data_IF_935283999853
#
_entry.id   IF_935283999853
#
_cell.length_a   1.000
_cell.length_b   1.000
_cell.length_c   1.000
_cell.angle_alpha   90.00
_cell.angle_beta   90.00
_cell.angle_gamma   90.00
#
_symmetry.space_group_name_H-M   'P 1'
#
loop_
_entity.id
_entity.type
_entity.pdbx_description
1 polymer ?
#
# COMPACT_ATOMS: atom_id res chain seq x y z
N UNK A 1 11.42 -8.14 -34.78
CA UNK A 1 11.26 -9.67 -33.37
C UNK A 1 10.76 -8.55 -32.63
N UNK A 2 10.30 -9.40 -31.83
CA UNK A 2 9.46 -8.93 -30.75
C UNK A 2 10.80 -8.38 -29.59
N UNK A 3 10.71 -7.39 -28.64
CA UNK A 3 11.24 -6.81 -27.70
C UNK A 3 11.12 -7.14 -26.31
N UNK A 4 11.70 -7.44 -25.36
CA UNK A 4 11.12 -7.80 -24.12
C UNK A 4 12.28 -6.62 -23.46
N UNK A 5 11.72 -6.23 -22.09
CA UNK A 5 12.11 -4.96 -21.36
C UNK A 5 11.93 -5.77 -20.00
N UNK A 6 12.56 -5.27 -18.70
CA UNK A 6 12.46 -5.90 -17.33
C UNK A 6 12.30 -5.28 -16.49
N UNK A 7 10.67 -5.05 -16.08
CA UNK A 7 10.89 -3.79 -14.80
C UNK A 7 10.41 -4.44 -13.47
N UNK A 8 10.22 -4.30 -12.33
CA UNK A 8 10.22 -4.51 -10.81
C UNK A 8 9.37 -3.11 -10.62
N UNK A 9 8.57 -3.58 -9.23
CA UNK A 9 7.57 -2.83 -8.47
C UNK A 9 9.26 -1.73 -7.33
N UNK A 10 10.47 -2.27 -7.55
CA UNK A 10 11.01 -1.79 -6.45
C UNK A 10 12.10 -0.88 -7.55
N UNK A 11 12.36 -1.23 -8.58
CA UNK A 11 13.59 -0.86 -9.77
C UNK A 11 12.81 -0.40 -10.91
N UNK A 12 12.90 0.62 -11.37
CA UNK A 12 12.29 1.70 -12.08
C UNK A 12 12.26 1.09 -13.83
N UNK A 13 13.53 0.34 -14.08
CA UNK A 13 13.80 -0.89 -15.16
C UNK A 13 15.06 -1.42 -15.11
N UNK A 14 14.90 -2.70 -15.17
CA UNK A 14 15.83 -3.61 -14.80
C UNK A 14 16.79 -3.77 -16.61
N UNK A 15 16.20 -3.74 -17.23
CA UNK A 15 16.66 -4.04 -18.80
C UNK A 15 16.00 -3.48 -19.87
N UNK A 16 16.62 -2.82 -20.77
CA UNK A 16 15.70 -2.01 -21.56
C UNK A 16 15.17 -2.96 -22.90
N UNK A 17 14.39 -2.28 -23.75
CA UNK A 17 13.85 -3.30 -24.72
C UNK A 17 14.98 -4.16 -25.37
N UNK A 18 14.96 -5.25 -25.72
CA UNK A 18 16.08 -6.16 -26.31
C UNK A 18 15.51 -7.31 -26.69
N UNK A 19 16.16 -7.75 -27.80
CA UNK A 19 15.72 -8.98 -28.25
C UNK A 19 16.97 -9.92 -27.88
N UNK A 20 17.38 -9.70 -27.24
CA UNK A 20 18.87 -10.75 -26.81
C UNK A 20 18.39 -11.67 -25.78
N UNK A 21 18.26 -12.72 -26.20
CA UNK A 21 17.92 -13.60 -24.76
C UNK A 21 18.74 -13.93 -23.51
N UNK A 22 20.31 -14.09 -24.15
CA UNK A 22 21.63 -13.75 -23.15
C UNK A 22 21.51 -13.00 -22.04
N UNK A 23 21.21 -11.68 -22.62
CA UNK A 23 21.11 -10.51 -21.45
C UNK A 23 19.35 -10.39 -20.76
N UNK A 24 18.76 -11.27 -21.33
CA UNK A 24 17.33 -11.34 -20.26
C UNK A 24 17.75 -12.36 -19.37
N UNK A 25 17.85 -13.33 -19.57
CA UNK A 25 18.22 -14.51 -18.50
C UNK A 25 19.70 -13.99 -17.05
N UNK A 26 20.12 -13.29 -17.83
CA UNK A 26 21.46 -12.79 -16.61
C UNK A 26 20.09 -11.56 -15.75
N UNK A 27 19.47 -10.79 -16.48
CA UNK A 27 18.92 -10.06 -15.41
C UNK A 27 18.15 -10.73 -14.49
N UNK A 28 16.78 -11.45 -14.94
CA UNK A 28 16.39 -12.40 -14.20
C UNK A 28 17.18 -13.36 -13.32
N UNK A 29 18.58 -13.80 -13.71
CA UNK A 29 19.11 -14.64 -12.60
C UNK A 29 19.95 -13.52 -11.64
N UNK A 30 19.95 -12.36 -11.39
CA UNK A 30 19.88 -11.33 -10.38
C UNK A 30 19.07 -10.97 -9.64
N UNK A 31 17.93 -11.54 -9.81
CA UNK A 31 16.53 -10.51 -9.39
C UNK A 31 16.61 -11.54 -7.74
N UNK A 32 16.52 -10.39 -7.10
CA UNK A 32 16.70 -10.71 -5.34
C UNK A 32 15.06 -10.58 -4.95
N UNK A 33 14.65 -11.98 -4.59
CA UNK A 33 13.09 -11.67 -3.72
C UNK A 33 13.64 -11.08 -2.28
N UNK A 34 12.59 -9.69 -2.21
CA UNK A 34 12.52 -9.38 -1.27
C UNK A 34 11.14 -9.78 -0.53
N UNK A 35 11.52 -10.35 1.48
CA UNK A 35 10.32 -10.89 1.04
C UNK A 35 9.60 -9.78 2.28
N UNK A 36 8.29 -9.33 2.24
CA UNK A 36 7.88 -8.03 3.04
C UNK A 36 7.28 -8.89 4.65
N UNK A 37 8.09 -8.78 5.31
CA UNK A 37 8.30 -8.90 6.57
C UNK A 37 7.19 -7.94 7.22
N UNK A 38 5.23 -8.63 7.19
CA UNK A 38 4.37 -7.79 8.08
C UNK A 38 4.96 -8.25 9.27
N UNK A 39 5.10 -7.60 10.53
CA UNK A 39 5.46 -7.61 11.81
C UNK A 39 4.11 -8.65 12.94
N UNK A 40 4.66 -9.69 12.83
CA UNK A 40 3.77 -10.74 13.28
C UNK A 40 4.27 -11.01 14.85
N UNK A 41 5.02 -9.75 15.59
CA UNK A 41 5.13 -9.71 17.03
C UNK A 41 4.13 -9.16 17.75
N UNK A 42 3.51 -8.53 16.86
CA UNK A 42 1.68 -7.52 17.71
C UNK A 42 0.83 -8.64 18.45
N UNK A 43 0.28 -8.39 19.64
CA UNK A 43 -1.03 -9.06 19.92
C UNK A 43 -2.13 -7.85 20.33
N UNK A 44 -2.86 -8.27 19.38
CA UNK A 44 -3.07 -9.62 18.59
C UNK A 44 -2.73 -9.20 17.02
N UNK A 45 -2.13 -10.22 16.49
CA UNK A 45 -1.97 -9.83 15.45
C UNK A 45 -3.26 -10.01 14.67
N UNK A 46 -2.95 -8.80 13.58
CA UNK A 46 -4.38 -8.02 12.61
C UNK A 46 -3.28 -8.41 11.48
N UNK A 47 -4.09 -9.46 10.51
CA UNK A 47 -3.33 -9.12 9.26
C UNK A 47 -3.79 -8.26 8.28
N UNK A 48 -2.98 -7.95 7.07
CA UNK A 48 -3.69 -6.90 5.89
C UNK A 48 -5.01 -7.24 5.39
N UNK A 49 -5.60 -8.25 5.54
CA UNK A 49 -6.84 -8.51 4.85
C UNK A 49 -8.10 -7.77 6.33
N UNK A 50 -7.82 -8.29 7.63
CA UNK A 50 -8.43 -7.80 8.57
C UNK A 50 -8.26 -6.17 8.92
N UNK A 51 -6.94 -5.45 8.84
CA UNK A 51 -7.08 -4.52 8.74
C UNK A 51 -7.68 -3.70 7.60
N UNK A 52 -8.10 -4.16 6.42
CA UNK A 52 -8.87 -3.70 5.65
C UNK A 52 -10.58 -3.70 5.91
N UNK A 53 -10.50 -4.81 6.42
CA UNK A 53 -12.12 -5.06 6.64
C UNK A 53 -12.18 -4.01 7.76
N UNK A 54 -11.73 -4.10 9.18
CA UNK A 54 -11.71 -3.00 10.47
C UNK A 54 -11.76 -1.73 9.90
N UNK A 55 -11.06 -1.43 8.93
CA UNK A 55 -11.19 0.03 8.52
C UNK A 55 -11.84 0.96 7.34
N UNK A 56 -12.36 -0.58 6.33
CA UNK A 56 -13.34 0.32 6.07
C UNK A 56 -14.49 -0.47 5.56
N UNK A 57 -14.57 -1.84 6.38
CA UNK A 57 -15.90 -2.70 6.06
C UNK A 57 -16.47 -2.62 7.16
N UNK A 58 -15.82 -2.01 8.60
CA UNK A 58 -16.70 -2.04 9.62
C UNK A 58 -16.75 -3.08 10.80
N UNK A 59 -16.57 -4.35 10.26
CA UNK A 59 -16.32 -5.85 10.28
C UNK A 59 -16.93 -5.70 11.99
N UNK A 60 -17.85 -5.84 12.49
CA UNK A 60 -18.37 -6.00 14.14
C UNK A 60 -17.43 -6.72 14.78
N UNK A 61 -17.98 -7.95 13.87
CA UNK A 61 -17.26 -9.77 14.55
C UNK A 61 -16.26 -9.80 14.53
N UNK A 62 -15.41 -9.67 13.40
CA UNK A 62 -13.73 -9.07 13.62
C UNK A 62 -13.05 -7.86 14.51
N UNK A 63 -13.97 -7.11 14.88
CA UNK A 63 -13.57 -6.13 15.99
C UNK A 63 -13.73 -6.38 17.34
N UNK A 64 -14.99 -7.00 17.79
CA UNK A 64 -15.16 -8.46 18.69
C UNK A 64 -14.07 -9.02 18.98
N UNK A 65 -13.66 -9.89 17.79
CA UNK A 65 -12.80 -10.97 18.10
C UNK A 65 -11.04 -9.93 18.68
N UNK A 66 -11.00 -9.24 18.15
CA UNK A 66 -9.62 -8.75 17.72
C UNK A 66 -9.49 -8.07 19.42
N UNK A 67 -10.45 -7.22 19.54
CA UNK A 67 -10.58 -6.49 21.40
C UNK A 67 -10.54 -7.90 22.27
N UNK A 68 -11.27 -8.91 22.38
CA UNK A 68 -11.15 -9.94 23.19
C UNK A 68 -9.55 -10.91 23.18
N UNK A 69 -9.11 -10.66 21.67
CA UNK A 69 -7.95 -11.47 21.74
C UNK A 69 -6.64 -10.12 22.25
N UNK A 70 -7.15 -9.02 22.25
CA UNK A 70 -6.05 -7.60 22.65
C UNK A 70 -6.52 -7.81 24.09
N UNK A 71 -7.45 -8.21 25.07
CA UNK A 71 -7.78 -8.49 26.02
C UNK A 71 -7.03 -9.44 26.98
N UNK A 72 -6.78 -10.83 26.49
CA UNK A 72 -6.06 -11.88 26.71
C UNK A 72 -4.75 -11.99 26.36
N UNK A 73 -4.39 -11.36 25.25
CA UNK A 73 -2.70 -10.31 24.91
C UNK A 73 -2.38 -9.93 26.53
N UNK A 74 -2.92 -9.12 27.01
CA UNK A 74 -2.85 -8.19 28.20
C UNK A 74 -3.10 -8.08 29.36
N UNK A 75 -3.77 -9.50 29.72
CA UNK A 75 -4.23 -10.29 30.87
C UNK A 75 -5.38 -8.91 31.58
N UNK A 76 -5.94 -8.50 30.78
CA UNK A 76 -7.17 -7.49 30.91
C UNK A 76 -8.38 -8.30 31.79
N UNK A 77 -8.89 -7.86 32.31
CA UNK A 77 -10.84 -8.44 32.24
C UNK A 77 -11.32 -8.32 31.16
N UNK A 78 -11.98 -9.01 31.15
CA UNK A 78 -13.14 -9.24 29.32
C UNK A 78 -14.12 -8.23 29.54
N UNK A 79 -14.33 -7.68 28.60
CA UNK A 79 -14.80 -6.25 28.54
C UNK A 79 -16.51 -6.51 28.60
N UNK A 80 -17.38 -5.76 28.71
CA UNK A 80 -18.57 -5.72 28.80
C UNK A 80 -19.45 -6.50 27.27
N UNK A 81 -18.64 -6.43 26.10
CA UNK A 81 -19.22 -7.70 25.45
C UNK A 81 -18.88 -8.83 25.20
N UNK A 82 -17.93 -9.65 26.02
CA UNK A 82 -16.91 -11.02 26.34
C UNK A 82 -17.74 -11.72 27.02
N UNK A 83 -19.39 -11.66 27.10
CA UNK A 83 -19.97 -12.61 27.59
C UNK A 83 -21.41 -13.37 26.53
N UNK A 84 -21.46 -14.11 27.22
CA UNK A 84 -22.62 -14.64 26.15
C UNK A 84 -23.74 -14.07 26.04
N UNK A 85 -23.95 -13.34 24.93
CA UNK A 85 -24.94 -12.23 25.09
C UNK A 85 -24.38 -10.55 24.14
N UNK A 86 -23.64 -10.42 24.54
CA UNK A 86 -22.81 -8.86 24.80
C UNK A 86 -23.23 -8.43 23.46
N UNK A 87 -23.46 -7.10 23.49
CA UNK A 87 -23.48 -6.40 22.18
C UNK A 87 -21.90 -6.32 21.22
N UNK A 88 -21.80 -6.82 19.87
CA UNK A 88 -20.44 -6.47 19.75
C UNK A 88 -20.15 -4.47 19.49
N UNK A 89 -18.74 -4.49 20.23
CA UNK A 89 -17.99 -2.98 20.44
C UNK A 89 -18.50 -2.14 19.22
N UNK A 90 -19.11 -1.43 19.86
CA UNK A 90 -19.40 -0.12 19.31
C UNK A 90 -17.85 0.43 18.56
N UNK A 91 -18.02 0.82 17.24
CA UNK A 91 -16.72 1.38 16.85
C UNK A 91 -16.15 3.13 17.33
N UNK A 92 -17.10 3.97 17.74
CA UNK A 92 -17.50 4.87 18.28
C UNK A 92 -16.87 4.54 20.04
N UNK A 93 -16.79 3.82 20.33
CA UNK A 93 -16.80 3.42 22.17
C UNK A 93 -15.35 4.22 22.46
N UNK A 94 -15.48 4.97 23.35
CA UNK A 94 -14.36 5.44 24.24
C UNK A 94 -13.50 4.31 24.96
N UNK A 95 -13.86 3.15 24.88
CA UNK A 95 -13.10 1.82 25.62
C UNK A 95 -11.47 1.84 24.34
N UNK A 96 -10.48 2.29 25.57
CA UNK A 96 -8.85 2.21 25.33
C UNK A 96 -8.61 1.14 24.75
N UNK A 97 -9.05 -0.10 24.76
CA UNK A 97 -8.39 -1.74 24.40
C UNK A 97 -9.63 -1.20 22.60
N UNK A 98 -10.83 -1.22 22.43
CA UNK A 98 -11.26 -0.81 20.99
C UNK A 98 -10.82 0.20 20.15
N UNK A 99 -10.48 1.40 21.13
CA UNK A 99 -9.27 2.25 20.16
C UNK A 99 -8.05 2.00 19.67
N UNK A 100 -7.52 0.82 20.29
CA UNK A 100 -6.11 0.12 20.55
C UNK A 100 -6.12 -0.38 19.06
N UNK A 101 -7.27 -1.29 18.95
CA UNK A 101 -7.74 -2.15 17.97
C UNK A 101 -7.18 -1.13 16.84
N UNK A 102 -8.64 -0.56 16.75
CA UNK A 102 -8.74 0.51 15.73
C UNK A 102 -8.02 1.03 15.02
N UNK A 103 -6.79 1.91 16.31
CA UNK A 103 -5.78 2.34 15.40
C UNK A 103 -4.48 1.61 14.82
N UNK A 104 -4.39 0.64 15.64
CA UNK A 104 -4.01 -0.27 14.74
C UNK A 104 -3.96 -0.75 13.01
N UNK A 105 -5.38 -1.20 13.70
CA UNK A 105 -6.00 -1.72 11.99
C UNK A 105 -5.73 -0.55 10.79
N UNK A 106 -6.24 0.78 11.43
CA UNK A 106 -6.08 1.75 10.15
C UNK A 106 -4.27 2.55 10.08
N UNK A 107 -3.43 1.89 11.19
CA UNK A 107 -2.06 2.33 10.48
C UNK A 107 -1.63 0.86 9.46
N UNK A 108 -2.13 -0.39 9.88
CA UNK A 108 -1.54 -1.32 9.28
C UNK A 108 -2.16 -1.22 7.76
N UNK A 109 -3.30 -0.68 7.86
CA UNK A 109 -4.07 -0.32 6.57
C UNK A 109 -4.05 0.76 5.65
N UNK A 110 -3.22 1.75 6.24
CA UNK A 110 -2.69 2.80 5.38
C UNK A 110 -1.26 2.67 5.07
N UNK A 111 -0.64 1.61 5.71
CA UNK A 111 0.57 1.10 5.24
C UNK A 111 0.74 0.26 4.31
N UNK A 112 -0.25 -0.58 3.99
CA UNK A 112 -0.70 -1.39 2.58
C UNK A 112 -1.43 -0.70 1.81
N UNK A 113 -2.45 0.08 2.01
CA UNK A 113 -2.93 1.42 0.89
C UNK A 113 -1.58 1.73 0.33
N UNK A 114 -0.88 2.54 1.07
CA UNK A 114 0.58 3.21 0.62
C UNK A 114 1.10 2.20 -0.40
N UNK A 115 1.68 1.14 -0.10
CA UNK A 115 2.29 0.22 -0.97
C UNK A 115 1.17 -0.42 -2.25
N UNK A 116 0.13 -0.35 -2.18
CA UNK A 116 -0.76 -0.76 -3.04
C UNK A 116 -0.48 0.50 -4.13
N UNK A 117 -0.90 1.75 -4.00
CA UNK A 117 -0.81 2.53 -4.48
C UNK A 117 0.91 3.01 -5.35
N UNK A 118 1.69 2.68 -4.67
CA UNK A 118 2.97 2.68 -5.07
C UNK A 118 3.19 1.99 -6.26
N UNK A 119 2.64 0.48 -6.42
CA UNK A 119 2.52 -0.68 -7.39
C UNK A 119 1.96 -0.25 -8.48
N UNK A 120 0.55 0.65 -7.92
CA UNK A 120 -0.60 0.87 -9.25
C UNK A 120 0.41 2.24 -9.68
N UNK A 121 1.30 2.97 -9.41
CA UNK A 121 1.88 3.98 -9.96
C UNK A 121 2.72 3.53 -10.90
N UNK A 122 3.44 2.58 -10.20
CA UNK A 122 4.71 1.53 -11.15
C UNK A 122 4.28 1.31 -12.45
N UNK A 123 3.11 0.82 -12.63
CA UNK A 123 1.93 -0.12 -12.90
C UNK A 123 1.66 0.83 -14.61
N UNK A 124 1.41 2.02 -14.09
CA UNK A 124 1.12 3.42 -14.34
C UNK A 124 2.24 4.14 -15.57
N UNK A 125 3.06 4.31 -14.67
CA UNK A 125 4.39 4.65 -16.09
C UNK A 125 4.98 3.97 -16.59
N UNK A 126 4.90 2.77 -15.99
CA UNK A 126 5.43 1.12 -17.37
C UNK A 126 4.11 1.40 -18.58
N UNK A 127 2.96 1.29 -18.14
CA UNK A 127 1.89 2.01 -19.09
C UNK A 127 2.03 2.84 -19.85
N UNK A 128 2.33 4.40 -19.57
CA UNK A 128 2.87 5.70 -20.49
C UNK A 128 3.78 5.63 -20.55
N UNK A 129 4.94 4.99 -20.35
CA UNK A 129 6.29 4.69 -21.50
C UNK A 129 5.91 3.39 -22.16
N UNK A 130 5.00 2.64 -22.41
CA UNK A 130 4.97 1.60 -23.61
C UNK A 130 3.56 2.49 -24.59
N UNK A 131 2.66 3.58 -24.31
CA UNK A 131 1.65 3.63 -25.21
C UNK A 131 2.56 4.67 -25.74
N UNK A 132 4.01 5.04 -25.06
CA UNK A 132 4.70 6.20 -26.39
C UNK A 132 5.33 4.95 -27.47
N UNK A 133 5.65 4.02 -27.19
CA UNK A 133 6.15 2.98 -28.80
C UNK A 133 5.48 2.43 -29.66
N UNK A 134 5.97 2.46 -30.78
CA UNK A 134 5.33 1.88 -31.79
C UNK A 134 5.36 0.51 -31.73
N UNK A 135 3.95 0.04 -32.07
CA UNK A 135 3.47 -1.43 -32.40
C UNK A 135 2.54 -2.14 -31.62
N UNK A 136 2.54 -3.06 -31.21
CA UNK A 136 1.47 -4.26 -30.06
C UNK A 136 2.20 -4.18 -29.00
N UNK A 137 1.85 -3.93 -28.05
CA UNK A 137 2.36 -3.78 -26.82
C UNK A 137 1.49 -4.39 -25.60
N UNK A 138 2.66 -5.36 -25.00
CA UNK A 138 1.66 -6.17 -23.66
C UNK A 138 2.61 -5.98 -22.76
N UNK A 139 1.70 -5.97 -21.44
CA UNK A 139 2.67 -5.57 -20.25
C UNK A 139 2.39 -6.67 -19.54
N UNK A 140 3.20 -8.10 -19.02
CA UNK A 140 2.92 -9.25 -18.73
C UNK A 140 3.28 -8.80 -17.06
N UNK A 141 2.05 -8.53 -16.10
CA UNK A 141 2.26 -8.88 -14.45
C UNK A 141 3.09 -10.00 -13.62
N UNK A 142 3.50 -10.47 -13.90
CA UNK A 142 3.63 -11.51 -12.57
C UNK A 142 3.41 -10.94 -11.38
N UNK A 143 2.53 -11.91 -10.55
CA UNK A 143 2.23 -10.75 -9.15
C UNK A 143 2.17 -11.69 -8.12
N UNK A 144 2.27 -11.83 -6.49
CA UNK A 144 1.99 -12.42 -5.83
C UNK A 144 0.34 -11.97 -5.05
N UNK A 145 0.09 -10.55 -6.05
CA UNK A 145 -1.25 -10.30 -5.80
C UNK A 145 -0.95 -9.01 -4.75
N UNK A 146 -1.86 -8.07 -4.66
CA UNK A 146 -1.84 -6.81 -3.18
C UNK A 146 -2.77 -6.34 -3.18
N UNK A 147 -3.62 -6.17 -1.74
CA UNK A 147 -4.86 -5.27 -1.24
C UNK A 147 -4.55 -4.00 -2.15
N UNK A 148 -5.94 -3.68 -3.58
CA UNK A 148 -6.34 -2.54 -3.61
C UNK A 148 -7.30 -1.83 -3.58
N UNK A 149 -8.19 -2.43 -2.47
CA UNK A 149 -9.44 -2.12 -2.05
C UNK A 149 -9.58 -0.29 -1.66
N UNK A 150 -10.17 -0.08 -2.02
CA UNK A 150 -10.68 1.89 -2.07
C UNK A 150 -9.77 2.37 -2.92
N UNK A 151 -9.21 2.07 -4.20
CA UNK A 151 -8.08 2.31 -4.75
C UNK A 151 -8.48 1.96 -6.35
N UNK A 152 -9.76 2.06 -6.51
CA UNK A 152 -10.85 1.71 -8.06
C UNK A 152 -10.46 2.60 -8.88
N UNK A 153 -10.02 4.26 -8.13
CA UNK A 153 -10.10 5.05 -8.92
C UNK A 153 -8.69 4.95 -10.14
N UNK A 154 -7.63 4.60 -9.18
CA UNK A 154 -6.27 4.80 -9.38
C UNK A 154 -6.09 3.47 -10.57
N UNK A 155 -6.50 2.28 -10.37
CA UNK A 155 -6.59 1.46 -11.35
C UNK A 155 -7.66 1.79 -12.79
N UNK A 156 -9.11 2.43 -12.44
CA UNK A 156 -9.28 2.81 -13.73
C UNK A 156 -8.81 3.80 -14.92
N UNK A 157 -7.93 4.61 -14.18
CA UNK A 157 -6.82 5.79 -14.47
C UNK A 157 -5.73 5.05 -15.38
N UNK A 158 -4.92 3.53 -15.16
CA UNK A 158 -4.22 3.05 -15.77
C UNK A 158 -5.11 2.20 -16.75
N UNK A 159 -5.84 1.27 -16.58
CA UNK A 159 -7.04 0.73 -17.64
C UNK A 159 -7.26 1.92 -18.58
N UNK A 160 -7.57 3.26 -18.48
CA UNK A 160 -7.77 3.91 -19.65
C UNK A 160 -6.30 4.81 -20.36
N UNK A 161 -6.01 4.67 -19.40
CA UNK A 161 -4.51 5.19 -20.04
C UNK A 161 -3.72 3.77 -21.01
N UNK A 162 -3.77 2.77 -20.47
CA UNK A 162 -3.38 1.05 -21.84
C UNK A 162 -4.40 1.08 -22.98
N UNK A 163 -5.86 1.59 -22.35
CA UNK A 163 -6.60 1.40 -23.76
C UNK A 163 -6.10 3.04 -25.00
N UNK A 164 -6.08 3.87 -24.25
CA UNK A 164 -5.78 4.90 -24.71
C UNK A 164 -4.44 4.81 -25.39
N UNK A 165 -3.41 4.00 -25.16
CA UNK A 165 -2.12 4.03 -25.75
C UNK A 165 -1.84 2.45 -26.04
N UNK A 166 -3.27 1.46 -26.28
CA UNK A 166 -3.31 0.55 -27.69
C UNK A 166 -2.30 -0.72 -26.31
N UNK A 167 -2.06 -0.70 -25.03
CA UNK A 167 -1.51 -1.51 -24.52
C UNK A 167 -2.23 -2.64 -23.55
N UNK A 168 -2.10 -3.81 -23.91
CA UNK A 168 -2.84 -5.03 -23.68
C UNK A 168 -2.04 -5.35 -22.03
N UNK A 169 -2.91 -5.61 -20.66
CA UNK A 169 -2.08 -6.28 -19.87
C UNK A 169 -2.32 -7.54 -19.28
N UNK A 170 -1.56 -8.50 -19.36
CA UNK A 170 -1.75 -10.19 -18.73
C UNK A 170 -1.62 -9.74 -17.44
N UNK A 171 -1.59 -10.61 -16.65
CA UNK A 171 -1.72 -11.38 -15.17
C UNK A 171 -1.14 -12.71 -15.29
N UNK A 172 -0.53 -12.98 -13.90
CA UNK A 172 0.13 -14.35 -13.75
C UNK A 172 -0.05 -13.90 -12.04
N UNK A 173 -0.76 -14.99 -11.48
CA UNK A 173 -0.89 -14.89 -10.14
C UNK A 173 0.52 -15.97 -9.25
N UNK A 174 1.21 -16.00 -9.29
CA UNK A 174 2.76 -16.01 -8.85
C UNK A 174 2.61 -16.79 -7.48
N UNK A 175 1.21 -16.71 -6.69
CA UNK A 175 1.38 -17.54 -5.78
C UNK A 175 0.91 -18.86 -6.15
N UNK A 176 0.65 -19.62 -7.54
CA UNK A 176 -0.15 -20.77 -8.05
C UNK A 176 -1.13 -21.11 -7.72
N UNK A 177 -1.57 -22.31 -7.16
CA UNK A 177 -2.51 -23.04 -6.71
C UNK A 177 -2.69 -22.61 -4.95
N UNK A 178 -3.78 -22.36 -4.65
CA UNK A 178 -3.57 -22.25 -3.25
C UNK A 178 -5.00 -22.62 -2.66
N UNK A 179 -4.83 -23.54 -1.62
CA UNK A 179 -5.98 -23.90 -0.81
C UNK A 179 -6.16 -23.47 0.56
N UNK A 180 -6.87 -23.85 1.29
CA UNK A 180 -7.05 -23.00 2.58
C UNK A 180 -6.78 -23.87 3.48
N UNK A 181 -5.49 -23.99 3.98
CA UNK A 181 -4.72 -24.19 4.93
C UNK A 181 -5.22 -24.29 6.79
N UNK A 182 -4.51 -24.93 7.31
CA UNK A 182 -4.84 -25.67 8.81
C UNK A 182 -4.94 -24.05 9.40
N UNK A 183 -6.15 -23.83 9.83
CA UNK A 183 -6.07 -22.34 10.99
C UNK A 183 -5.67 -22.58 12.49
N UNK A 184 -4.37 -22.25 12.54
CA UNK A 184 -3.74 -22.07 13.79
C UNK A 184 -4.31 -21.04 15.26
N UNK A 185 -4.51 -21.62 15.86
CA UNK A 185 -4.89 -20.73 16.77
C UNK A 185 -4.17 -19.28 17.44
N UNK A 186 -4.79 -18.06 16.85
CA UNK A 186 -3.75 -17.26 16.86
C UNK A 186 -3.86 -16.66 18.46
N UNK A 187 -2.66 -15.90 18.80
CA UNK A 187 -2.08 -15.45 19.69
C UNK A 187 -3.09 -14.68 20.69
N UNK A 188 -3.73 -14.96 21.75
CA UNK A 188 -5.00 -14.24 22.44
C UNK A 188 -5.83 -14.73 22.28
N UNK A 189 -6.09 -15.85 20.98
CA UNK A 189 -7.25 -16.38 20.74
C UNK A 189 -8.10 -17.45 21.38
N UNK A 190 -9.20 -17.59 20.98
CA UNK A 190 -9.84 -18.73 21.37
C UNK A 190 -11.09 -19.45 20.27
N UNK A 191 -11.98 -20.28 20.88
CA UNK A 191 -12.42 -20.93 20.02
C UNK A 191 -13.70 -20.20 18.78
N UNK A 192 -13.60 -18.95 18.79
CA UNK A 192 -14.30 -17.70 18.15
C UNK A 192 -13.15 -17.08 17.22
N UNK A 193 -11.76 -17.37 17.26
CA UNK A 193 -11.12 -16.43 16.50
C UNK A 193 -10.88 -17.61 15.52
N UNK A 194 -10.66 -18.93 15.82
CA UNK A 194 -11.00 -20.22 14.81
C UNK A 194 -11.89 -20.19 13.94
N UNK A 195 -12.91 -20.33 14.73
CA UNK A 195 -14.45 -20.30 13.82
C UNK A 195 -14.16 -18.79 12.92
N UNK A 196 -13.94 -17.75 13.29
CA UNK A 196 -13.54 -16.95 12.59
C UNK A 196 -12.85 -16.81 11.13
N UNK A 197 -11.74 -17.05 11.16
CA UNK A 197 -10.83 -17.86 10.64
C UNK A 197 -10.66 -18.65 9.57
N UNK A 198 -11.96 -19.63 9.75
CA UNK A 198 -12.42 -20.40 8.78
C UNK A 198 -13.26 -19.75 7.66
N UNK A 199 -13.95 -18.92 8.70
CA UNK A 199 -15.54 -18.65 7.68
C UNK A 199 -14.45 -17.69 6.62
N UNK A 200 -13.67 -17.02 6.58
CA UNK A 200 -12.71 -16.18 6.24
C UNK A 200 -11.59 -17.29 4.93
N UNK A 201 -11.22 -17.85 5.69
CA UNK A 201 -10.86 -19.01 4.92
C UNK A 201 -9.79 -18.23 3.44
N UNK A 202 -10.00 -18.72 2.55
CA UNK A 202 -9.11 -18.11 0.94
C UNK A 202 -9.32 -16.78 0.62
N UNK A 203 -10.45 -15.63 1.50
CA UNK A 203 -10.76 -14.47 1.14
C UNK A 203 -9.62 -13.69 0.90
N UNK A 204 -8.65 -13.66 2.11
CA UNK A 204 -7.43 -12.86 1.69
C UNK A 204 -6.98 -13.21 0.01
N UNK A 205 -6.64 -14.17 -0.07
CA UNK A 205 -5.81 -14.56 -1.56
C UNK A 205 -6.72 -14.07 -2.36
N UNK A 206 -7.66 -14.35 -2.33
CA UNK A 206 -8.76 -14.05 -3.68
C UNK A 206 -8.67 -12.55 -3.59
N UNK A 207 -8.80 -11.55 -2.60
CA UNK A 207 -9.19 -10.15 -2.64
C UNK A 207 -7.84 -9.60 -3.10
N UNK A 208 -6.02 -10.25 -2.94
CA UNK A 208 -5.22 -9.71 -3.50
C UNK A 208 -4.93 -9.71 -4.90
N UNK A 209 -5.84 -10.41 -5.55
CA UNK A 209 -5.70 -10.73 -6.94
C UNK A 209 -7.03 -9.88 -8.02
N UNK A 210 -7.60 -9.46 -7.09
CA UNK A 210 -8.91 -8.40 -7.61
C UNK A 210 -7.96 -7.33 -8.56
N UNK A 211 -7.11 -6.80 -8.58
CA UNK A 211 -6.34 -5.45 -8.89
C UNK A 211 -5.58 -6.48 -10.33
N UNK A 212 -5.34 -7.47 -10.14
CA UNK A 212 -4.73 -8.67 -11.12
C UNK A 212 -5.19 -8.72 -12.25
N UNK A 213 -6.27 -9.06 -11.88
CA UNK A 213 -8.01 -9.39 -12.51
C UNK A 213 -8.82 -8.26 -13.52
N UNK A 214 -8.87 -7.35 -12.69
CA UNK A 214 -9.42 -6.15 -12.98
C UNK A 214 -8.56 -5.40 -13.87
N UNK A 215 -7.21 -4.99 -13.62
CA UNK A 215 -6.32 -4.39 -14.72
C UNK A 215 -6.17 -5.10 -16.32
N UNK A 216 -6.04 -6.79 -16.23
CA UNK A 216 -6.04 -7.88 -17.09
C UNK A 216 -7.45 -7.85 -18.01
N UNK A 217 -8.29 -7.84 -17.24
CA UNK A 217 -9.69 -8.52 -18.26
C UNK A 217 -10.18 -6.92 -18.91
N UNK A 218 -9.87 -5.69 -17.79
CA UNK A 218 -10.42 -4.04 -18.55
C UNK A 218 -9.46 -3.87 -19.36
N UNK A 219 -8.31 -4.23 -19.91
CA UNK A 219 -7.21 -4.11 -21.33
C UNK A 219 -7.32 -4.78 -22.10
N UNK A 220 -8.43 -5.98 -21.78
CA UNK A 220 -8.50 -7.18 -23.15
C UNK A 220 -7.50 -8.70 -22.85
N UNK A 221 -6.65 -8.02 -21.37
CA UNK A 221 -5.60 -9.07 -21.05
C UNK A 221 -6.18 -10.10 -20.61
N UNK A 222 -5.33 -11.41 -20.10
CA UNK A 222 -5.59 -12.69 -19.39
C UNK A 222 -5.46 -12.26 -17.97
N UNK A 223 -5.48 -13.42 -16.83
CA UNK A 223 -5.44 -13.51 -15.78
C UNK A 223 -5.48 -15.20 -15.89
N UNK A 224 -3.80 -15.15 -15.62
CA UNK A 224 -3.54 -16.53 -15.49
C UNK A 224 -3.35 -16.62 -13.80
N UNK A 225 -4.43 -17.34 -13.04
CA UNK A 225 -4.31 -17.89 -11.53
C UNK A 225 -5.05 -19.48 -11.27
N UNK A 226 -5.17 -19.84 -10.27
CA UNK A 226 -4.97 -21.17 -9.46
C UNK A 226 -4.34 -22.69 -10.29
N UNK A 227 -3.26 -22.44 -10.78
CA UNK A 227 -2.37 -22.92 -11.29
C UNK A 227 -1.12 -23.01 -11.05
N UNK A 228 -0.42 -24.24 -10.82
CA UNK A 228 1.44 -24.41 -10.56
C UNK A 228 1.41 -24.79 -11.84
N UNK A 229 1.32 -24.60 -12.90
CA UNK A 229 1.85 -24.90 -14.40
C UNK A 229 2.41 -23.21 -14.43
N UNK A 230 3.27 -22.94 -13.66
CA UNK A 230 3.79 -21.35 -14.40
C UNK A 230 4.37 -20.59 -15.60
N UNK A 231 4.86 -21.93 -16.55
CA UNK A 231 5.36 -21.95 -17.41
C UNK A 231 4.66 -22.13 -18.62
N UNK A 232 3.94 -22.86 -18.59
CA UNK A 232 2.60 -22.64 -19.49
C UNK A 232 1.62 -21.72 -18.99
N UNK A 233 1.59 -21.22 -17.96
CA UNK A 233 1.16 -19.61 -17.81
C UNK A 233 1.79 -18.47 -18.65
N UNK A 234 2.73 -18.56 -18.42
CA UNK A 234 3.66 -17.52 -19.18
C UNK A 234 3.78 -17.90 -20.79
N UNK A 235 4.02 -18.87 -21.69
CA UNK A 235 3.56 -19.12 -22.42
C UNK A 235 2.44 -18.65 -23.46
N UNK A 236 1.14 -18.91 -22.64
CA UNK A 236 -0.09 -18.37 -22.86
C UNK A 236 -0.43 -17.21 -22.72
N UNK A 237 0.07 -16.36 -21.80
CA UNK A 237 0.59 -14.49 -21.39
C UNK A 237 0.95 -14.01 -22.13
N UNK A 238 2.24 -14.26 -23.04
CA UNK A 238 3.11 -13.86 -23.85
C UNK A 238 3.10 -13.81 -25.66
N UNK A 239 1.72 -15.17 -26.03
CA UNK A 239 1.18 -15.27 -26.88
C UNK A 239 0.09 -13.91 -27.45
N UNK A 240 0.34 -13.03 -28.53
CA UNK A 240 -0.28 -12.40 -29.01
C UNK A 240 -1.91 -12.86 -29.24
N UNK A 241 -3.34 -12.10 -28.70
CA UNK A 241 -4.63 -12.55 -29.44
C UNK A 241 -4.32 -12.79 -30.36
N UNK A 242 -5.09 -14.12 -30.98
CA UNK A 242 -5.31 -14.82 -32.43
C UNK A 242 -6.57 -13.62 -33.23
N UNK A 243 -7.36 -13.16 -32.47
CA UNK A 243 -8.41 -12.28 -32.70
C UNK A 243 -8.98 -10.97 -31.67
N UNK A 244 -8.74 -9.98 -32.00
CA UNK A 244 -9.52 -8.88 -30.81
C UNK A 244 -10.65 -7.63 -31.21
N UNK A 245 -11.22 -8.00 -30.80
CA UNK A 245 -12.22 -6.84 -31.39
C UNK A 245 -12.39 -5.06 -30.50
N UNK A 246 -12.27 -4.15 -30.58
CA UNK A 246 -12.67 -2.81 -30.12
C UNK A 246 -14.11 -2.22 -30.58
N UNK A 247 -14.73 -2.21 -29.12
CA UNK A 247 -16.34 -1.84 -29.22
C UNK A 247 -16.01 -0.38 -28.66
N UNK A 248 -16.64 0.38 -29.19
CA UNK A 248 -17.29 1.84 -28.41
C UNK A 248 -18.41 1.68 -28.31
N UNK A 249 -19.10 2.59 -27.13
CA UNK A 249 -20.10 3.20 -26.42
C UNK A 249 -20.30 4.39 -26.52
N UNK A 250 -21.51 5.44 -26.35
CA UNK A 250 -21.51 6.60 -25.18
C UNK A 250 -22.49 5.90 -24.73
N UNK A 251 -22.45 6.31 -23.13
CA UNK A 251 -23.29 6.39 -22.17
C UNK A 251 -24.54 7.25 -22.77
N UNK A 252 -25.91 7.13 -21.64
CA UNK A 252 -26.96 7.73 -22.19
C UNK A 252 -27.23 9.11 -21.15
N UNK A 253 -25.97 8.74 -19.62
CA UNK A 253 -26.37 9.62 -18.71
C UNK A 253 -24.81 9.98 -18.38
N UNK A 254 -25.12 11.54 -17.88
CA UNK A 254 -23.82 12.07 -17.25
C UNK A 254 -23.01 11.06 -16.59
N UNK A 255 -21.83 11.84 -16.26
CA UNK A 255 -20.90 10.83 -15.44
C UNK A 255 -20.98 11.13 -13.97
N UNK A 256 -21.54 10.14 -13.15
CA UNK A 256 -22.43 10.08 -11.89
C UNK A 256 -21.23 9.60 -10.93
N UNK A 257 -19.85 9.30 -11.35
CA UNK A 257 -18.90 8.74 -10.72
C UNK A 257 -18.71 7.32 -10.06
N UNK A 258 -19.97 6.36 -10.25
CA UNK A 258 -20.04 4.92 -10.14
C UNK A 258 -19.38 4.16 -11.02
N UNK A 259 -19.61 3.12 -10.44
CA UNK A 259 -19.00 2.20 -11.52
C UNK A 259 -20.74 1.50 -12.20
N UNK A 260 -20.10 1.19 -13.53
CA UNK A 260 -21.59 0.84 -14.28
C UNK A 260 -20.49 -0.23 -14.90
N UNK A 261 -21.63 -1.79 -14.90
CA UNK A 261 -21.22 -3.11 -15.16
C UNK A 261 -21.28 -3.12 -16.97
N UNK A 262 -20.49 -3.45 -17.67
CA UNK A 262 -20.92 -3.75 -19.19
C UNK A 262 -20.91 -5.27 -19.59
N UNK A 263 -21.69 -5.59 -20.24
CA UNK A 263 -21.68 -7.05 -20.50
C UNK A 263 -22.24 -7.62 -22.26
N UNK A 264 -21.19 -7.80 -22.38
CA UNK A 264 -21.10 -8.46 -24.37
C UNK A 264 -21.86 -9.54 -24.40
N UNK A 265 -22.36 -10.15 -25.60
CA UNK A 265 -22.84 -11.33 -26.06
C UNK A 265 -22.92 -11.25 -27.19
N UNK A 266 -22.56 -12.30 -28.10
CA UNK A 266 -22.35 -12.92 -29.02
C UNK A 266 -23.77 -13.09 -29.51
N UNK A 267 -23.95 -12.87 -30.56
CA UNK A 267 -25.67 -13.25 -31.50
C UNK A 267 -25.12 -14.64 -31.82
N UNK A 268 -24.87 -14.82 -32.51
CA UNK A 268 -23.69 -16.13 -32.73
C UNK A 268 -24.23 -17.21 -31.98
N UNK A 269 -25.42 -17.88 -32.12
CA UNK A 269 -25.20 -19.63 -31.03
C UNK A 269 -24.21 -20.03 -29.90
N UNK A 270 -23.85 -20.83 -29.61
CA UNK A 270 -23.03 -21.91 -28.71
C UNK A 270 -21.73 -21.90 -29.51
N UNK A 271 -21.04 -22.13 -28.36
CA UNK A 271 -19.82 -22.35 -28.82
C UNK A 271 -18.49 -21.52 -28.52
N UNK A 272 -18.76 -19.98 -28.39
CA UNK A 272 -18.07 -19.05 -28.03
C UNK A 272 -17.95 -18.50 -26.74
N UNK A 273 -16.69 -18.03 -26.28
CA UNK A 273 -15.96 -17.42 -25.07
C UNK A 273 -16.20 -16.10 -25.32
N UNK A 274 -16.78 -15.37 -24.36
CA UNK A 274 -16.77 -13.50 -24.82
C UNK A 274 -15.51 -13.55 -23.33
N UNK A 275 -14.57 -12.30 -23.80
CA UNK A 275 -13.73 -11.89 -22.81
C UNK A 275 -13.61 -10.22 -22.81
N UNK A 276 -14.38 -9.61 -21.74
CA UNK A 276 -14.93 -7.95 -22.84
C UNK A 276 -14.76 -7.52 -20.53
N UNK A 277 -14.50 -6.20 -20.91
CA UNK A 277 -14.28 -5.40 -19.71
C UNK A 277 -15.42 -5.74 -18.75
N UNK A 278 -15.03 -5.44 -17.41
CA UNK A 278 -16.47 -5.91 -16.62
C UNK A 278 -17.29 -4.46 -16.69
N UNK A 279 -16.60 -3.60 -16.63
CA UNK A 279 -17.15 -2.18 -16.33
C UNK A 279 -16.45 -0.81 -16.23
N UNK A 280 -16.93 0.17 -16.02
CA UNK A 280 -16.01 1.16 -16.31
C UNK A 280 -16.70 2.47 -14.96
N UNK A 281 -15.93 2.91 -14.57
CA UNK A 281 -16.19 4.09 -13.63
C UNK A 281 -16.53 5.54 -14.49
N UNK A 282 -17.73 6.05 -14.33
CA UNK A 282 -18.21 7.13 -15.28
C UNK A 282 -17.61 8.64 -14.23
N UNK A 283 -16.03 8.83 -14.22
CA UNK A 283 -15.69 9.67 -13.38
C UNK A 283 -16.08 10.73 -13.85
N UNK A 284 -16.34 12.00 -12.81
CA UNK A 284 -16.84 13.37 -13.07
C UNK A 284 -15.88 13.84 -13.57
N UNK A 285 -15.61 15.16 -14.31
CA UNK A 285 -14.70 15.58 -15.34
C UNK A 285 -13.67 16.02 -13.99
N UNK A 286 -13.94 16.60 -12.99
CA UNK A 286 -13.42 16.80 -11.81
C UNK A 286 -12.52 16.43 -10.87
N UNK A 287 -13.17 14.82 -11.28
CA UNK A 287 -11.91 13.96 -10.74
C UNK A 287 -11.27 13.35 -11.58
N UNK A 288 -11.12 13.07 -12.33
CA UNK A 288 -10.16 13.16 -13.93
C UNK A 288 -8.98 13.63 -13.68
N UNK A 289 -9.30 15.32 -13.51
CA UNK A 289 -8.58 16.04 -13.30
C UNK A 289 -7.61 16.72 -11.91
N UNK A 290 -8.96 15.94 -10.99
CA UNK A 290 -7.90 16.28 -9.37
C UNK A 290 -7.48 15.09 -9.50
N UNK A 291 -6.19 14.42 -9.50
CA UNK A 291 -5.23 13.73 -8.11
C UNK A 291 -5.23 14.63 -6.99
N UNK A 292 -5.78 13.59 -6.17
CA UNK A 292 -5.50 14.24 -4.53
C UNK A 292 -4.25 14.82 -4.18
N UNK A 293 -3.74 16.04 -4.71
CA UNK A 293 -2.45 17.05 -4.84
C UNK A 293 -1.52 16.21 -3.80
N UNK A 294 -1.19 15.69 -5.17
CA UNK A 294 0.03 14.79 -3.92
C UNK A 294 0.99 15.47 -2.48
N UNK A 295 0.41 15.06 -1.28
CA UNK A 295 0.79 15.23 -0.31
C UNK A 295 2.26 16.38 -0.25
N UNK A 296 1.67 17.57 0.11
CA UNK A 296 3.56 18.09 -0.30
C UNK A 296 4.21 17.66 0.53
N UNK A 297 4.29 16.81 1.77
CA UNK A 297 5.36 15.90 2.19
C UNK A 297 5.93 14.70 1.19
N UNK A 298 5.21 14.35 0.47
CA UNK A 298 5.49 13.08 -0.39
C UNK A 298 6.34 13.85 -2.00
N UNK A 299 5.80 15.13 -1.91
CA UNK A 299 6.90 15.86 -3.07
C UNK A 299 7.70 15.95 -2.59
N UNK A 300 8.13 16.93 -1.35
CA UNK A 300 9.06 17.13 -0.93
C UNK A 300 10.28 15.80 -0.14
N UNK A 301 9.77 14.63 -0.30
CA UNK A 301 10.49 13.29 -0.25
C UNK A 301 11.55 13.51 -1.19
N UNK A 302 10.75 13.03 -2.29
CA UNK A 302 11.04 12.57 -3.99
C UNK A 302 12.01 14.26 -3.77
N UNK A 303 12.12 15.16 -3.44
CA UNK A 303 12.70 16.73 -4.21
C UNK A 303 14.37 16.28 -3.22
N UNK A 304 14.99 17.60 -4.33
CA UNK A 304 15.99 17.59 -3.60
C UNK A 304 16.83 18.95 -2.68
N UNK A 305 15.39 19.30 -2.45
CA UNK A 305 15.13 20.65 -2.16
C UNK A 305 15.19 20.85 -0.73
N UNK A 306 16.03 22.09 -0.14
CA UNK A 306 16.14 21.90 1.49
C UNK A 306 14.89 23.50 2.25
N UNK A 307 14.36 22.83 3.01
CA UNK A 307 12.98 23.71 3.20
C UNK A 307 13.33 23.85 5.49
N UNK A 308 12.82 24.73 5.52
CA UNK A 308 13.04 24.67 7.01
C UNK A 308 12.16 25.86 7.81
N UNK A 309 10.77 25.01 7.59
CA UNK A 309 9.45 26.39 7.80
C UNK A 309 9.08 25.77 9.29
N UNK A 310 9.12 23.94 9.02
CA UNK A 310 8.31 23.52 10.28
C UNK A 310 9.57 23.27 11.42
N UNK A 311 9.60 23.53 12.86
CA UNK A 311 10.27 23.56 14.13
C UNK A 311 10.54 21.97 14.29
N UNK A 312 11.22 21.70 13.13
CA UNK A 312 12.19 20.04 13.29
C UNK A 312 13.85 20.22 12.83
N UNK A 313 14.24 19.91 13.63
CA UNK A 313 15.81 19.51 13.23
C UNK A 313 15.79 17.81 13.19
N UNK A 314 17.12 17.57 12.39
CA UNK A 314 17.44 15.50 12.62
C UNK A 314 18.96 15.55 13.05
N UNK A 315 19.10 15.07 13.81
CA UNK A 315 20.46 14.03 13.97
C UNK A 315 20.43 12.51 14.02
N UNK A 316 21.93 12.32 13.44
CA UNK A 316 21.79 10.80 13.38
C UNK A 316 22.69 10.25 14.58
N UNK A 317 22.21 9.34 15.13
CA UNK A 317 22.49 8.66 16.34
C UNK A 317 23.67 7.97 16.01
N UNK A 318 24.99 7.45 16.00
CA UNK A 318 25.68 6.43 15.60
C UNK A 318 25.62 5.43 16.74
N UNK A 319 25.43 4.25 16.11
CA UNK A 319 25.26 2.83 16.98
C UNK A 319 24.28 1.49 16.07
N UNK A 320 24.90 0.47 16.49
CA UNK A 320 23.67 -0.87 15.91
C UNK A 320 22.38 -0.49 16.72
N UNK A 321 21.98 -0.93 15.78
CA UNK A 321 19.95 -1.05 16.06
C UNK A 321 19.75 -1.87 17.36
N UNK A 322 18.90 -1.65 18.22
CA UNK A 322 18.74 -1.90 19.42
C UNK A 322 18.46 -4.08 19.21
N UNK A 323 18.39 -4.24 17.97
CA UNK A 323 18.09 -6.08 17.85
C UNK A 323 19.44 -6.55 17.51
N UNK A 324 20.38 -5.84 17.20
CA UNK A 324 21.71 -6.20 16.74
C UNK A 324 21.72 -6.40 15.36
N UNK A 325 20.51 -5.66 14.61
CA UNK A 325 20.40 -5.37 13.02
C UNK A 325 21.37 -3.92 12.34
N UNK A 326 21.12 -4.18 11.32
CA UNK A 326 21.97 -2.75 10.48
C UNK A 326 20.73 -1.80 10.27
N UNK A 327 21.62 -0.32 10.40
CA UNK A 327 20.27 0.51 10.12
C UNK A 327 21.07 2.34 10.24
N UNK A 328 19.90 2.96 10.69
CA UNK A 328 19.74 4.33 10.88
C UNK A 328 19.33 4.63 11.89
N UNK A 329 19.52 5.04 13.07
CA UNK A 329 18.90 5.70 13.90
C UNK A 329 19.15 7.25 14.00
N UNK A 330 17.61 7.88 13.66
CA UNK A 330 17.17 9.09 13.44
C UNK A 330 16.78 9.60 14.71
N UNK A 331 17.27 10.93 15.29
CA UNK A 331 16.73 11.59 16.34
C UNK A 331 16.27 12.76 15.66
N UNK A 332 14.70 13.28 16.03
CA UNK A 332 13.82 13.75 15.21
C UNK A 332 14.15 14.96 16.74
N UNK A 333 14.13 16.20 16.28
CA UNK A 333 14.19 17.09 17.39
C UNK A 333 13.24 17.75 17.14
N UNK A 334 12.18 18.44 18.11
CA UNK A 334 10.73 19.30 17.23
C UNK A 334 11.19 20.23 18.45
N UNK A 335 11.07 21.73 18.44
CA UNK A 335 10.81 22.73 19.09
C UNK A 335 9.44 23.04 19.09
N UNK A 336 8.76 22.41 20.10
CA UNK A 336 7.38 22.73 20.96
C UNK A 336 7.29 23.95 20.88
N UNK A 337 8.17 25.12 21.35
CA UNK A 337 7.23 26.38 21.58
C UNK A 337 7.33 26.54 20.21
N UNK A 338 7.53 26.58 19.03
CA UNK A 338 7.60 27.28 17.54
C UNK A 338 6.01 26.16 16.93
N UNK A 339 5.38 25.38 17.66
CA UNK A 339 4.29 24.93 16.98
C UNK A 339 3.07 25.68 17.10
N UNK A 340 2.11 25.55 16.34
CA UNK A 340 0.75 26.45 16.83
C UNK A 340 -0.13 25.68 16.98
N UNK A 341 -0.09 25.31 18.74
CA UNK A 341 -0.82 24.61 19.16
C UNK A 341 -2.91 25.59 19.25
N UNK A 342 -3.41 24.50 18.99
CA UNK A 342 -4.84 24.87 19.30
C UNK A 342 -5.57 24.45 20.77
N UNK A 343 -5.92 25.59 21.11
CA UNK A 343 -6.70 25.20 22.62
C UNK A 343 -8.02 24.31 22.32
N UNK A 344 -8.17 23.56 22.86
CA UNK A 344 -9.64 22.43 22.91
C UNK A 344 -9.19 21.47 24.09
N UNK A 345 -11.15 22.04 24.79
CA UNK A 345 -11.64 21.14 26.09
C UNK A 345 -10.40 21.48 27.45
N UNK A 346 -9.54 22.78 27.39
CA UNK A 346 -8.55 22.19 28.54
C UNK A 346 -7.42 21.97 28.27
N UNK A 347 -6.88 21.30 26.93
CA UNK A 347 -5.85 20.94 26.36
C UNK A 347 -5.05 21.84 25.27
N UNK A 348 -3.69 21.77 25.18
CA UNK A 348 -3.25 22.62 23.91
C UNK A 348 -2.88 21.08 22.83
N UNK A 349 -3.61 21.25 21.79
CA UNK A 349 -3.18 20.14 20.50
C UNK A 349 -2.45 20.60 19.72
N UNK A 350 -1.68 20.07 18.73
CA UNK A 350 -0.76 19.87 17.91
C UNK A 350 -0.28 18.60 16.94
N UNK A 351 0.14 18.58 15.99
CA UNK A 351 0.59 17.48 15.41
C UNK A 351 1.46 17.97 14.13
N UNK A 352 2.09 16.97 13.93
CA UNK A 352 3.31 16.75 13.13
C UNK A 352 3.54 15.63 12.21
N UNK A 353 3.43 15.92 11.06
CA UNK A 353 3.75 14.14 9.97
C UNK A 353 5.36 14.29 9.69
N UNK A 354 6.09 13.27 9.72
CA UNK A 354 6.87 13.41 8.99
C UNK A 354 7.54 11.75 8.05
N UNK A 355 8.23 12.02 7.14
CA UNK A 355 8.62 10.97 6.43
C UNK A 355 10.14 11.01 6.34
N UNK A 356 10.79 9.99 6.85
CA UNK A 356 12.02 9.77 7.08
C UNK A 356 12.77 8.86 5.59
N UNK A 357 13.31 9.05 4.57
CA UNK A 357 13.40 8.02 3.59
C UNK A 357 15.20 7.49 3.41
N UNK A 358 15.77 6.96 3.47
CA UNK A 358 17.19 6.37 2.97
C UNK A 358 16.76 6.22 1.52
N UNK A 359 17.99 7.03 0.79
CA UNK A 359 17.81 6.88 -0.51
C UNK A 359 19.46 6.44 -0.95
N UNK A 360 19.40 5.71 -2.07
CA UNK A 360 21.25 5.30 -2.52
C UNK A 360 21.70 6.47 -3.07
N UNK A 361 22.64 6.24 -3.41
CA UNK A 361 24.07 7.23 -4.24
C UNK A 361 23.05 8.01 -5.39
N UNK A 362 22.65 7.44 -6.22
CA UNK A 362 21.37 7.75 -7.60
C UNK A 362 20.48 8.28 -6.78
N UNK A 363 20.22 8.19 -5.83
CA UNK A 363 18.79 9.40 -5.24
C UNK A 363 17.62 8.52 -5.20
N UNK A 364 18.07 7.23 -5.40
CA UNK A 364 16.85 6.21 -5.46
C UNK A 364 16.35 5.90 -4.16
N UNK A 365 15.27 6.06 -3.82
CA UNK A 365 14.32 4.99 -2.22
C UNK A 365 15.02 3.61 -2.63
N UNK A 366 15.76 3.59 -1.09
CA UNK A 366 15.72 2.58 -0.69
C UNK A 366 14.75 1.81 0.18
N UNK A 367 14.88 2.41 0.98
CA UNK A 367 13.39 2.46 2.59
C UNK A 367 13.57 3.44 3.25
N UNK A 368 12.28 3.35 4.17
CA UNK A 368 11.50 4.43 5.09
C UNK A 368 10.74 4.32 5.83
N UNK A 369 10.50 5.15 6.84
CA UNK A 369 9.50 5.29 7.66
C UNK A 369 8.59 6.79 7.78
N UNK A 370 7.15 6.27 7.43
CA UNK A 370 6.40 7.74 7.87
C UNK A 370 5.98 7.33 9.49
N UNK A 371 6.28 8.69 9.98
CA UNK A 371 5.49 8.72 11.37
C UNK A 371 4.62 10.00 11.86
N UNK A 372 3.48 10.07 12.64
CA UNK A 372 3.07 11.04 13.62
C UNK A 372 3.32 11.27 14.99
N UNK A 373 3.39 12.64 15.35
CA UNK A 373 3.54 12.90 16.61
C UNK A 373 1.89 14.06 16.96
N UNK A 374 1.32 13.43 17.79
CA UNK A 374 0.05 13.71 18.08
C UNK A 374 0.36 14.33 19.54
N UNK A 375 0.46 15.78 19.71
CA UNK A 375 0.51 16.78 21.00
C UNK A 375 -1.02 17.14 21.44
N UNK A 376 -1.23 16.56 22.59
CA UNK A 376 -2.48 16.70 23.96
C UNK A 376 -1.65 17.07 25.30
N UNK A 377 -1.36 18.61 25.22
CA UNK A 377 -1.01 18.84 26.54
C UNK A 377 -1.61 19.41 27.20
N UNK A 378 -1.55 19.20 28.64
CA UNK A 378 -2.03 20.25 29.70
C UNK A 378 -1.11 21.64 30.02
N UNK A 379 -1.39 22.45 30.39
CA UNK A 379 -0.99 23.57 30.45
C UNK A 379 0.60 23.31 31.58
N UNK A 380 0.77 22.61 32.24
CA UNK A 380 1.90 22.29 33.05
C UNK A 380 3.10 21.57 31.83
N UNK A 381 2.68 20.46 31.19
CA UNK A 381 3.64 19.75 30.14
C UNK A 381 3.89 20.39 29.25
N UNK A 382 2.77 21.58 28.65
CA UNK A 382 3.45 22.15 27.67
C UNK A 382 4.34 22.94 28.32
N UNK A 383 4.21 23.83 28.99
CA UNK A 383 5.65 24.44 29.67
C UNK A 383 6.52 24.18 29.98
N UNK A 384 6.63 23.11 30.42
CA UNK A 384 8.01 21.65 30.74
C UNK A 384 8.19 21.60 29.14
N UNK A 385 7.69 20.85 28.02
CA UNK A 385 8.58 20.85 27.10
C UNK A 385 8.92 22.05 25.57
N UNK A 386 7.87 23.16 26.33
CA UNK A 386 8.82 24.62 25.77
C UNK A 386 9.61 24.83 26.09
N UNK A 387 10.21 24.20 26.96
CA UNK A 387 11.51 25.09 27.86
C UNK A 387 12.36 23.93 26.93
N UNK A 388 12.26 22.70 26.45
CA UNK A 388 12.93 22.07 26.44
C UNK A 388 13.13 21.39 25.12
N UNK A 389 12.20 21.43 24.59
CA UNK A 389 11.82 20.95 23.30
C UNK A 389 11.51 19.07 23.29
N UNK A 390 10.84 18.43 22.06
CA UNK A 390 10.54 16.86 22.04
C UNK A 390 11.92 16.54 21.46
N UNK A 391 12.89 15.42 22.06
CA UNK A 391 13.05 14.50 21.30
C UNK A 391 12.89 13.51 21.13
N UNK A 392 12.42 12.49 19.60
CA UNK A 392 12.21 11.25 19.79
C UNK A 392 13.07 10.56 18.61
N UNK A 393 13.10 9.49 18.62
CA UNK A 393 13.77 8.66 17.96
C UNK A 393 13.41 7.80 17.35
N UNK A 394 13.71 7.42 15.52
CA UNK A 394 13.04 6.50 14.74
C UNK A 394 14.32 5.62 14.56
N UNK A 395 13.60 4.48 13.83
CA UNK A 395 14.73 3.72 13.34
C UNK A 395 14.71 3.10 11.85
N UNK A 396 15.02 3.22 10.83
CA UNK A 396 15.25 2.33 9.58
C UNK A 396 16.19 1.23 9.36
N UNK A 397 15.54 0.25 9.04
CA UNK A 397 16.67 -1.04 9.19
C UNK A 397 17.26 -0.78 7.42
N UNK A 398 18.22 -1.00 7.25
CA UNK A 398 18.75 -0.57 5.81
C UNK A 398 20.07 -1.63 5.79
N UNK A 399 20.60 -2.50 4.46
CA UNK A 399 21.89 -3.26 4.34
C UNK A 399 23.17 -2.45 4.93
N UNK A 400 24.41 -2.83 5.36
CA UNK A 400 25.94 -1.36 4.84
C UNK A 400 25.64 -1.63 3.78
N UNK A 401 26.12 0.21 4.12
CA UNK A 401 26.04 0.69 2.59
C UNK A 401 26.11 2.24 2.72
N UNK A 402 26.52 3.05 1.69
CA UNK A 402 26.09 4.45 1.52
C UNK A 402 25.22 5.01 1.12
N UNK A 403 24.52 5.55 2.13
CA UNK A 403 23.19 6.23 1.80
C UNK A 403 22.69 7.73 2.07
N UNK A 404 21.99 8.43 1.72
CA UNK A 404 21.40 9.78 2.04
C UNK A 404 20.15 10.11 3.06
N UNK A 405 19.88 10.00 4.05
CA UNK A 405 18.89 10.00 5.26
C UNK A 405 18.07 11.75 4.83
N UNK A 406 16.92 11.68 4.15
CA UNK A 406 15.74 12.37 3.85
C UNK A 406 14.82 12.21 4.99
N UNK A 407 14.92 13.49 5.48
CA UNK A 407 14.01 13.61 6.27
C UNK A 407 12.75 14.73 5.97
N UNK A 408 11.73 14.32 5.74
CA UNK A 408 10.72 15.73 6.05
C UNK A 408 9.76 15.69 6.87
N UNK A 409 9.65 17.11 6.99
CA UNK A 409 7.97 16.58 8.32
C UNK A 409 7.91 18.07 7.69
N UNK A 410 5.80 17.97 8.19
CA UNK A 410 5.24 18.49 7.87
C UNK A 410 4.21 18.99 9.41
N UNK A 411 3.73 20.24 9.42
CA UNK A 411 2.84 20.85 10.23
C UNK A 411 1.82 21.13 9.41
N UNK A 412 0.56 20.42 9.97
CA UNK A 412 -0.36 20.49 8.72
C UNK A 412 -1.32 21.89 9.29
N UNK A 413 -1.10 22.52 10.26
CA UNK A 413 -2.65 23.46 10.85
C UNK A 413 -1.60 25.35 9.88
N UNK A 414 -0.36 25.10 9.66
CA UNK A 414 -0.18 26.31 9.19
C UNK A 414 0.72 26.05 7.83
N UNK A 415 0.61 24.39 7.48
CA UNK A 415 1.27 24.05 6.27
C UNK A 415 2.88 24.23 6.22
N UNK A 416 3.62 24.08 7.32
CA UNK A 416 5.14 24.33 7.43
C UNK A 416 5.78 23.37 7.04
N UNK A 417 6.50 23.13 6.24
CA UNK A 417 7.34 21.43 5.76
C UNK A 417 9.15 22.11 5.91
N UNK A 418 9.48 20.98 6.58
CA UNK A 418 11.31 21.41 7.01
C UNK A 418 11.49 20.08 6.34
N UNK A 419 12.47 20.17 5.42
CA UNK A 419 13.11 19.00 4.06
C UNK A 419 14.31 19.17 4.44
N UNK A 420 15.01 18.14 5.18
CA UNK A 420 16.43 17.69 5.41
C UNK A 420 17.23 16.97 4.76
N UNK A 421 17.99 16.69 4.39
CA UNK A 421 19.56 15.36 3.72
C UNK A 421 20.48 15.72 4.37
N UNK A 422 20.37 13.95 4.94
CA UNK A 422 22.27 13.93 5.78
C UNK A 422 22.51 12.97 5.25
N UNK A 423 24.04 12.61 4.75
CA UNK A 423 24.66 11.50 4.05
C UNK A 423 24.71 10.63 5.54
N UNK A 424 24.29 9.26 4.96
CA UNK A 424 24.69 8.45 6.35
C UNK A 424 25.20 6.66 6.10
N UNK A 425 26.02 6.44 6.75
CA UNK A 425 27.06 5.14 6.15
C UNK A 425 26.11 4.09 7.18
N UNK A 426 25.44 2.95 6.87
CA UNK A 426 24.97 1.88 7.54
C UNK A 426 26.71 1.16 7.65
N UNK A 427 26.80 0.76 8.68
CA UNK A 427 28.06 -0.63 8.98
C UNK A 427 27.35 -1.69 9.69
#
# INVERSE_FOLDING_TARGET
GDQVAIFTTTQAQLAPFTADPERLLAVLGSLKLRKRSFDRGACPEISPYESYLLANNMDRTLLEIKVEETRRCLNLPPGASGGRGGLPPNPLSTDPVVRTVLSQAHSTWQQIRWTAQNTLDTIRNVVEYMAALPGTRMLLLASGGFLAGTLEHEQERIVSRALRGGVVINALDAKGLFAGGPVEMPRGGDARSVAYAQTIGTRPLHASNDALAYLSQSTGGRFFHSSNDLEGGFRELAAAPEVSYLLGFVPDSEPDGKFHKISVRVSAGKGYSVQARPGYFAAKQAEVEQEPPERRIDQEVLSGTTLSEAPVQLAIQPGALADGGHGVIGLLRVDVKALPFLERSGRRHARLNFIAALLDRQGNFVTGREGSIEFSLRKTSYEWLAGRGLTTRFQIEAPPGDYQLRLVAEEPSQNRVTALSQAVVVR
#
